data_IF_773325184116
#
_entry.id   IF_773325184116
#
_cell.length_a   1.000
_cell.length_b   1.000
_cell.length_c   1.000
_cell.angle_alpha   90.00
_cell.angle_beta   90.00
_cell.angle_gamma   90.00
#
_symmetry.space_group_name_H-M   'P 1'
#
loop_
_entity.id
_entity.type
_entity.pdbx_description
1 polymer ?
#
# COMPACT_ATOMS: atom_id res chain seq x y z
N UNK A 1 -68.30 29.64 -5.37
CA UNK A 1 -67.86 28.92 -6.99
C UNK A 1 -66.53 28.23 -6.95
N UNK A 2 -66.29 27.18 -7.55
CA UNK A 2 -64.88 26.26 -8.74
C UNK A 2 -63.88 26.31 -7.64
N UNK A 3 -63.74 24.91 -7.31
CA UNK A 3 -62.05 24.20 -7.08
C UNK A 3 -61.07 24.86 -7.82
N UNK A 4 -60.14 24.92 -7.48
CA UNK A 4 -58.74 24.47 -8.62
C UNK A 4 -57.92 24.23 -7.52
N UNK A 5 -57.61 22.76 -7.49
CA UNK A 5 -56.52 21.97 -6.73
C UNK A 5 -55.64 22.16 -7.53
N UNK A 6 -54.11 22.02 -7.72
CA UNK A 6 -52.88 21.92 -7.71
C UNK A 6 -51.77 21.29 -7.05
N UNK A 7 -51.82 20.05 -7.01
CA UNK A 7 -50.64 18.71 -7.20
C UNK A 7 -49.64 19.59 -7.82
N UNK A 8 -48.77 19.91 -7.39
CA UNK A 8 -47.74 19.80 -8.03
C UNK A 8 -46.55 19.00 -7.01
N UNK A 9 -46.10 17.64 -8.34
CA UNK A 9 -45.09 16.41 -8.14
C UNK A 9 -43.81 17.64 -8.38
N UNK A 10 -43.01 17.77 -7.72
CA UNK A 10 -41.90 17.94 -8.07
C UNK A 10 -41.09 16.71 -7.52
N UNK A 11 -41.08 16.05 -8.70
CA UNK A 11 -39.75 14.55 -8.77
C UNK A 11 -38.74 15.55 -9.52
N UNK A 12 -37.72 15.97 -8.27
CA UNK A 12 -36.11 16.65 -8.92
C UNK A 12 -35.68 15.27 -8.43
N UNK A 13 -34.93 14.77 -9.45
CA UNK A 13 -33.51 13.75 -9.36
C UNK A 13 -32.92 14.11 -7.77
N UNK A 14 -32.56 13.63 -6.36
CA UNK A 14 -31.45 13.74 -5.38
C UNK A 14 -30.64 12.81 -6.40
N UNK A 15 -29.55 13.54 -6.89
CA UNK A 15 -28.17 12.77 -7.58
C UNK A 15 -27.57 13.11 -6.66
N UNK A 16 -27.48 11.60 -5.41
CA UNK A 16 -26.69 11.65 -4.29
C UNK A 16 -25.92 10.95 -5.34
N UNK A 17 -24.65 11.32 -5.75
CA UNK A 17 -23.21 11.55 -5.73
C UNK A 17 -22.74 11.17 -4.47
N UNK A 18 -22.57 9.72 -3.97
CA UNK A 18 -22.04 9.46 -3.07
C UNK A 18 -20.73 9.31 -3.32
N UNK A 19 -20.26 11.02 -2.78
CA UNK A 19 -18.87 11.23 -2.54
C UNK A 19 -18.51 10.08 -1.43
N UNK A 20 -17.60 8.72 -2.04
CA UNK A 20 -17.04 8.13 -1.55
C UNK A 20 -15.66 8.82 0.08
N UNK A 21 -16.31 9.30 0.61
CA UNK A 21 -15.65 9.46 1.42
C UNK A 21 -14.13 8.79 1.73
N UNK A 22 -12.92 8.98 1.33
CA UNK A 22 -12.19 8.06 1.69
C UNK A 22 -12.00 8.26 3.36
N UNK A 23 -12.73 8.05 4.65
CA UNK A 23 -12.07 8.35 5.95
C UNK A 23 -13.84 7.54 6.28
N UNK A 24 -13.90 6.05 6.25
CA UNK A 24 -14.54 5.33 7.07
C UNK A 24 -13.56 4.61 8.04
N UNK A 25 -13.91 5.66 8.87
CA UNK A 25 -13.15 5.09 10.37
C UNK A 25 -14.09 4.60 11.36
N UNK A 26 -14.49 3.55 10.51
CA UNK A 26 -15.09 2.38 11.35
C UNK A 26 -14.68 0.93 10.93
N UNK A 27 -13.63 0.95 11.04
CA UNK A 27 -12.79 -0.30 10.93
C UNK A 27 -11.36 -0.59 11.48
N UNK A 28 -11.88 -0.63 13.05
CA UNK A 28 -10.56 -0.79 14.24
C UNK A 28 -9.76 -2.30 13.10
N UNK A 29 -10.73 -3.13 12.47
CA UNK A 29 -10.00 -4.42 11.89
C UNK A 29 -9.35 -4.35 10.93
N UNK A 30 -9.23 -3.44 9.99
CA UNK A 30 -8.57 -3.13 9.14
C UNK A 30 -7.36 -1.96 8.78
N UNK A 31 -6.40 -2.06 8.17
CA UNK A 31 -5.34 -0.97 7.80
C UNK A 31 -5.76 -0.55 6.90
N UNK A 32 -6.09 0.59 6.46
CA UNK A 32 -6.07 1.53 4.85
C UNK A 32 -4.26 1.67 4.14
N UNK A 33 -4.78 1.80 2.81
CA UNK A 33 -3.69 1.58 2.18
C UNK A 33 -2.55 3.06 2.23
N UNK A 34 -3.34 4.17 3.07
CA UNK A 34 -2.70 5.23 3.37
C UNK A 34 -2.17 5.27 4.63
N UNK A 35 -2.62 4.43 5.49
CA UNK A 35 -2.23 4.05 6.98
C UNK A 35 -1.20 3.42 6.07
N UNK A 36 -0.60 2.14 5.32
CA UNK A 36 0.65 1.30 5.33
C UNK A 36 1.67 2.13 4.68
N UNK A 37 1.20 3.07 3.34
CA UNK A 37 2.08 3.86 3.02
C UNK A 37 2.85 4.90 3.72
N UNK A 38 1.21 5.42 4.77
CA UNK A 38 2.45 6.68 5.90
C UNK A 38 3.34 5.94 6.52
N UNK A 39 2.92 4.51 6.94
CA UNK A 39 3.78 4.08 8.06
C UNK A 39 5.44 3.31 7.37
N UNK A 40 5.70 3.38 6.22
CA UNK A 40 6.31 3.25 5.56
C UNK A 40 7.24 4.37 4.86
N UNK A 41 7.26 5.20 4.66
CA UNK A 41 7.00 6.65 4.74
C UNK A 41 7.67 6.79 5.99
N UNK A 42 7.21 6.98 7.26
CA UNK A 42 7.99 7.24 8.56
C UNK A 42 9.03 5.98 8.65
N UNK A 43 9.35 5.15 8.12
CA UNK A 43 10.23 4.17 8.31
C UNK A 43 11.31 4.44 7.37
N UNK A 44 10.99 5.08 6.63
CA UNK A 44 12.21 5.57 4.99
C UNK A 44 13.35 5.13 5.71
N UNK A 45 13.98 6.07 6.79
CA UNK A 45 15.36 5.41 7.08
C UNK A 45 15.74 4.38 8.03
N UNK A 46 14.79 3.29 8.01
CA UNK A 46 15.04 1.90 7.99
C UNK A 46 16.15 1.17 7.54
N UNK A 47 17.06 0.49 8.39
CA UNK A 47 18.34 -0.23 7.31
C UNK A 47 18.36 -1.05 6.87
N UNK A 48 18.18 -2.03 5.86
CA UNK A 48 18.52 -2.83 5.48
C UNK A 48 18.91 -3.99 5.53
N UNK A 49 19.85 -3.68 6.20
CA UNK A 49 20.83 -4.43 7.00
C UNK A 49 20.17 -6.21 7.45
N UNK A 50 19.67 -5.70 8.59
CA UNK A 50 18.99 -6.46 9.11
C UNK A 50 17.98 -7.22 8.62
N UNK A 51 17.18 -6.74 7.70
CA UNK A 51 16.05 -7.39 6.40
C UNK A 51 16.39 -8.58 5.79
N UNK A 52 16.72 -9.48 6.01
CA UNK A 52 17.26 -10.77 5.15
C UNK A 52 16.55 -11.00 3.88
N UNK A 53 15.33 -11.09 4.06
CA UNK A 53 14.48 -11.27 3.24
C UNK A 53 14.14 -10.05 2.07
N UNK A 54 14.68 -8.99 2.62
CA UNK A 54 14.87 -7.80 1.57
C UNK A 54 16.32 -7.16 1.74
N UNK A 55 16.98 -8.05 0.67
CA UNK A 55 18.33 -7.31 0.56
C UNK A 55 18.72 -6.34 -0.05
N UNK A 56 19.64 -5.14 0.11
CA UNK A 56 20.08 -4.29 -0.85
C UNK A 56 20.42 -5.10 -2.56
N UNK A 57 20.04 -4.15 -3.66
CA UNK A 57 20.49 -5.14 -5.25
C UNK A 57 21.57 -4.48 -5.19
N UNK A 58 22.68 -5.47 -5.96
CA UNK A 58 23.80 -5.75 -5.84
C UNK A 58 23.81 -4.55 -6.61
N UNK A 59 23.31 -3.85 -7.49
CA UNK A 59 23.71 -2.36 -7.89
C UNK A 59 24.03 -1.47 -7.18
N UNK A 60 23.13 -1.45 -5.93
CA UNK A 60 23.79 -0.73 -4.85
C UNK A 60 24.72 0.07 -4.94
N UNK A 61 25.31 1.27 -4.44
CA UNK A 61 26.53 2.22 -4.54
C UNK A 61 27.37 1.44 -2.94
N UNK A 62 26.43 2.17 -2.07
CA UNK A 62 26.80 1.56 -0.81
C UNK A 62 26.00 0.39 -0.09
N UNK A 63 26.10 -0.74 -0.33
CA UNK A 63 25.00 -1.90 -0.06
C UNK A 63 24.74 -1.49 1.69
N UNK A 64 25.69 -0.84 2.77
CA UNK A 64 25.67 -1.02 4.05
C UNK A 64 24.83 0.49 4.76
N UNK A 65 24.62 1.43 3.61
CA UNK A 65 23.50 3.14 4.20
C UNK A 65 22.41 2.47 2.93
N UNK A 66 22.07 1.34 2.52
CA UNK A 66 20.74 1.27 1.68
C UNK A 66 19.81 0.98 2.62
N UNK A 67 18.82 1.73 2.22
CA UNK A 67 17.67 2.30 3.32
C UNK A 67 16.08 1.52 3.09
N UNK A 68 15.36 1.05 3.46
CA UNK A 68 14.11 1.06 3.03
C UNK A 68 13.41 2.39 2.12
N UNK A 69 13.97 3.24 2.19
CA UNK A 69 13.47 5.02 1.25
C UNK A 69 14.32 4.62 -0.20
N UNK A 70 15.62 3.83 -0.26
CA UNK A 70 16.11 3.10 -1.14
C UNK A 70 15.67 2.46 -2.09
N UNK A 71 14.99 1.17 -1.61
CA UNK A 71 14.21 0.56 -1.83
C UNK A 71 12.89 0.86 -2.37
N UNK A 72 12.06 1.62 -1.60
CA UNK A 72 10.73 2.66 -2.28
C UNK A 72 11.35 2.82 -3.38
N UNK A 73 11.91 3.88 -3.33
CA UNK A 73 12.52 4.35 -4.39
C UNK A 73 12.93 3.61 -5.81
N UNK A 74 13.12 2.71 -6.00
CA UNK A 74 13.85 1.38 -6.84
C UNK A 74 12.66 1.02 -7.09
N UNK A 75 11.86 0.79 -6.27
CA UNK A 75 9.93 -0.13 -6.61
C UNK A 75 9.57 1.11 -7.57
N UNK A 76 9.45 2.45 -7.05
CA UNK A 76 8.98 3.28 -8.11
C UNK A 76 9.27 3.84 -8.78
N UNK A 77 10.34 3.69 -9.11
CA UNK A 77 11.50 4.03 -10.58
C UNK A 77 10.88 2.94 -11.57
N UNK A 78 9.98 2.15 -11.47
CA UNK A 78 9.14 1.15 -12.59
C UNK A 78 8.52 1.89 -13.66
N UNK A 79 8.42 1.74 -14.49
CA UNK A 79 7.50 2.35 -15.44
C UNK A 79 8.02 4.33 -15.76
N UNK A 80 8.74 4.50 -15.07
CA UNK A 80 10.18 5.54 -15.72
C UNK A 80 10.34 5.79 -17.11
N UNK A 81 10.23 4.73 -18.39
CA UNK A 81 10.68 4.91 -19.61
C UNK A 81 9.41 5.08 -20.59
N UNK A 82 9.59 6.09 -21.72
CA UNK A 82 8.43 6.43 -22.21
C UNK A 82 7.76 5.38 -23.24
N UNK A 83 7.89 4.16 -23.14
CA UNK A 83 7.45 3.05 -23.46
C UNK A 83 6.84 2.00 -22.65
N UNK A 84 6.93 2.54 -21.08
CA UNK A 84 6.42 1.66 -20.37
C UNK A 84 5.21 2.21 -19.11
N UNK A 85 4.54 1.65 -18.49
CA UNK A 85 3.43 2.07 -17.62
C UNK A 85 3.76 1.06 -16.47
N UNK A 86 3.65 1.83 -15.47
CA UNK A 86 3.09 1.00 -13.95
C UNK A 86 2.01 1.12 -13.29
N UNK A 87 1.76 -0.04 -12.79
CA UNK A 87 0.60 -0.19 -11.74
C UNK A 87 1.17 -0.44 -10.42
N UNK A 88 0.31 0.45 -9.41
CA UNK A 88 0.80 0.24 -7.96
C UNK A 88 -0.54 -0.58 -7.47
N UNK A 89 -0.24 -1.74 -6.78
CA UNK A 89 -1.58 -2.34 -6.11
C UNK A 89 -0.57 -2.39 -4.93
N UNK A 90 -1.27 -2.49 -3.75
CA UNK A 90 -1.18 -2.84 -2.32
C UNK A 90 -2.77 -4.34 -1.44
N UNK A 91 -1.85 -5.01 -1.16
CA UNK A 91 -2.94 -6.06 -0.42
C UNK A 91 -2.30 -6.48 1.52
N UNK A 92 -3.42 -6.18 2.35
CA UNK A 92 -3.13 -6.66 3.20
C UNK A 92 -4.13 -7.91 4.49
N UNK A 93 -3.23 -8.97 4.45
CA UNK A 93 -4.10 -9.69 5.06
C UNK A 93 -3.67 -9.97 6.69
N UNK A 94 -4.76 -10.68 7.68
CA UNK A 94 -4.49 -10.46 9.20
C UNK A 94 -3.48 -12.23 9.35
N UNK A 95 -1.90 -11.77 9.80
CA UNK A 95 -1.15 -13.23 9.89
C UNK A 95 -0.78 -13.04 11.12
N UNK A 96 0.30 -14.16 11.30
CA UNK A 96 1.13 -13.80 12.47
C UNK A 96 2.08 -14.19 12.43
N UNK A 97 3.18 -12.95 13.13
CA UNK A 97 4.93 -12.84 12.10
C UNK A 97 5.33 -13.86 13.64
N UNK A 98 6.21 -14.49 13.63
CA UNK A 98 7.46 -14.86 14.31
C UNK A 98 8.62 -14.53 14.35
N UNK A 99 8.57 -13.99 15.76
CA UNK A 99 9.98 -12.86 15.26
C UNK A 99 11.24 -14.10 15.25
N UNK A 100 12.10 -13.51 15.54
CA UNK A 100 13.65 -14.35 15.77
C UNK A 100 13.91 -14.67 16.80
N UNK A 101 13.33 -14.58 17.76
CA UNK A 101 13.23 -14.78 19.47
C UNK A 101 12.56 -15.69 19.70
N UNK A 102 11.13 -16.05 18.82
CA UNK A 102 10.31 -16.99 18.97
C UNK A 102 9.38 -16.21 19.58
N UNK A 103 9.31 -15.17 19.34
CA UNK A 103 7.83 -14.34 19.69
C UNK A 103 6.96 -14.36 18.62
N UNK A 104 5.94 -14.48 18.93
CA UNK A 104 4.54 -14.24 18.41
C UNK A 104 3.69 -13.13 18.30
N UNK A 105 3.10 -12.57 16.78
CA UNK A 105 3.05 -11.03 16.85
C UNK A 105 1.86 -11.07 15.96
N UNK A 106 0.24 -10.64 16.43
CA UNK A 106 -0.56 -10.16 15.44
C UNK A 106 -0.07 -9.15 14.49
N UNK A 107 -0.63 -9.28 13.47
CA UNK A 107 0.05 -8.53 12.17
C UNK A 107 -1.24 -8.15 10.99
N UNK A 108 -1.42 -7.27 10.21
CA UNK A 108 -1.07 -7.08 8.92
C UNK A 108 -0.25 -7.10 8.10
N UNK A 109 -0.14 -8.63 7.29
CA UNK A 109 0.63 -8.60 6.53
C UNK A 109 0.69 -8.04 4.89
N UNK A 110 1.44 -6.92 4.95
CA UNK A 110 0.86 -6.34 3.73
C UNK A 110 1.88 -6.10 2.82
N UNK A 111 1.24 -6.54 0.84
CA UNK A 111 2.13 -6.62 -0.23
C UNK A 111 2.23 -5.41 -1.15
N UNK A 112 2.95 -4.93 -1.46
CA UNK A 112 3.16 -3.52 -2.41
C UNK A 112 3.77 -4.16 -3.68
N UNK A 113 3.17 -3.90 -4.51
CA UNK A 113 3.70 -4.92 -5.83
C UNK A 113 3.48 -3.64 -6.77
N UNK A 114 4.57 -3.63 -7.80
CA UNK A 114 4.46 -2.95 -8.78
C UNK A 114 4.66 -3.74 -10.13
N UNK A 115 4.03 -3.53 -10.98
CA UNK A 115 3.72 -4.20 -12.25
C UNK A 115 4.31 -3.29 -13.47
N UNK A 116 4.65 -3.42 -14.52
CA UNK A 116 5.23 -2.68 -15.59
C UNK A 116 4.94 -3.60 -16.54
N UNK A 117 4.33 -2.35 -17.59
CA UNK A 117 3.84 -2.72 -18.96
C UNK A 117 3.93 -2.32 -19.88
N UNK A 118 4.58 -2.47 -21.28
CA UNK A 118 4.85 -1.64 -21.92
C UNK A 118 3.08 -1.00 -23.14
N UNK A 119 3.46 -0.49 -24.01
CA UNK A 119 2.38 0.53 -24.42
C UNK A 119 1.54 -0.82 -25.32
N UNK A 120 1.31 -2.15 -25.52
CA UNK A 120 0.57 -3.19 -26.16
C UNK A 120 -0.25 -3.89 -24.53
N UNK A 121 0.18 -2.81 -23.32
CA UNK A 121 -0.39 -3.83 -22.00
C UNK A 121 0.45 -5.09 -21.48
N UNK A 122 1.60 -5.80 -22.33
CA UNK A 122 2.10 -6.98 -21.77
C UNK A 122 3.18 -6.63 -20.89
N UNK A 123 3.12 -7.50 -19.92
CA UNK A 123 4.28 -7.65 -19.02
C UNK A 123 5.61 -7.19 -19.30
N UNK A 124 6.56 -6.40 -18.67
CA UNK A 124 7.62 -6.44 -18.62
C UNK A 124 8.61 -6.61 -17.65
N UNK A 125 8.13 -6.60 -16.36
CA UNK A 125 8.72 -6.44 -14.73
C UNK A 125 7.38 -6.35 -14.19
N UNK A 126 7.97 -6.83 -12.69
CA UNK A 126 7.37 -6.55 -11.07
C UNK A 126 8.03 -6.29 -10.62
N UNK A 127 8.27 -5.75 -9.47
CA UNK A 127 9.04 -5.83 -8.03
C UNK A 127 7.42 -5.42 -7.29
N UNK A 128 8.05 -6.39 -5.99
CA UNK A 128 7.45 -6.49 -4.66
C UNK A 128 8.11 -5.90 -3.47
N UNK A 129 7.30 -5.73 -2.60
CA UNK A 129 7.31 -5.33 -1.14
C UNK A 129 6.29 -5.50 -0.06
N UNK A 130 7.03 -6.82 0.42
CA UNK A 130 6.00 -7.23 1.68
C UNK A 130 6.70 -6.93 3.12
N UNK A 131 5.96 -7.09 4.00
CA UNK A 131 5.99 -5.94 5.32
C UNK A 131 4.93 -6.73 6.19
N UNK A 132 5.63 -6.69 7.90
CA UNK A 132 4.27 -6.89 8.62
C UNK A 132 4.42 -5.46 9.48
N UNK A 133 2.90 -5.37 9.44
CA UNK A 133 2.42 -3.93 10.67
C UNK A 133 1.77 -4.93 11.84
N UNK A 134 2.54 -4.64 13.20
CA UNK A 134 2.02 -5.04 14.21
C UNK A 134 0.41 -4.12 14.19
N UNK A 135 -0.56 -5.11 14.55
CA UNK A 135 -2.22 -4.65 15.07
C UNK A 135 -2.49 -3.78 15.96
N UNK A 136 -1.88 -4.01 17.31
CA UNK A 136 -1.67 -3.41 18.42
C UNK A 136 -1.41 -2.21 18.18
N UNK A 137 0.21 -1.97 17.44
CA UNK A 137 0.95 -0.79 18.05
C UNK A 137 0.61 -0.02 16.75
N UNK A 138 0.54 -0.76 15.70
CA UNK A 138 0.38 0.05 14.05
C UNK A 138 1.51 0.44 13.29
N UNK A 139 2.88 0.11 13.79
CA UNK A 139 4.40 0.10 14.00
C UNK A 139 4.61 -1.53 13.09
N UNK A 140 5.81 -0.58 11.88
CA UNK A 140 6.54 -1.81 11.03
C UNK A 140 7.46 -3.06 12.09
N UNK A 141 7.39 -4.11 11.61
CA UNK A 141 7.73 -4.87 12.56
C UNK A 141 9.25 -5.18 12.06
N UNK A 142 10.11 -5.11 12.79
CA UNK A 142 11.83 -5.39 12.43
C UNK A 142 12.09 -6.75 11.81
N UNK A 143 12.78 -6.88 10.81
CA UNK A 143 13.02 -8.49 10.74
C UNK A 143 12.02 -9.13 9.48
N UNK A 144 10.85 -7.93 9.22
CA UNK A 144 9.73 -8.48 8.33
C UNK A 144 9.58 -8.13 6.98
N UNK A 145 10.58 -7.70 6.62
CA UNK A 145 10.35 -6.50 4.82
C UNK A 145 10.87 -7.98 4.11
N UNK A 146 9.89 -8.16 3.34
CA UNK A 146 10.52 -9.07 2.16
C UNK A 146 10.48 -8.09 0.67
N UNK A 147 11.31 -8.56 0.15
CA UNK A 147 11.63 -7.63 -1.39
C UNK A 147 12.08 -8.71 -2.51
N UNK A 148 11.31 -8.65 -3.55
CA UNK A 148 11.22 -9.62 -4.80
C UNK A 148 11.13 -8.65 -6.07
#
# INVERSE_FOLDING_TARGET
MKRFVYLIFIVACTISAADRSIDSESNASTLSGKALFRTLLKNSNHSLQDELLCQPPITAEDPKSYTLGDQLSLLLAMGHYDETSAKLDSTCSIDIFETPSGETLDVWDCQITVAETNTESEFVSSSMLAIAISRPQKIMVPGSLRCL
#
